data_IF_478381015286
#
_entry.id   IF_478381015286
#
_cell.length_a   1.000
_cell.length_b   1.000
_cell.length_c   1.000
_cell.angle_alpha   90.00
_cell.angle_beta   90.00
_cell.angle_gamma   90.00
#
_symmetry.space_group_name_H-M   'P 1'
#
loop_
_entity.id
_entity.type
_entity.pdbx_description
1 polymer ?
#
# COMPACT_ATOMS: atom_id res chain seq x y z
N UNK A 1 28.97 20.01 8.20
CA UNK A 1 28.39 20.38 7.51
C UNK A 1 27.15 19.01 7.69
N UNK A 2 25.78 19.17 8.94
CA UNK A 2 24.58 18.23 8.35
C UNK A 2 23.88 18.63 7.54
N UNK A 3 23.73 17.13 6.78
CA UNK A 3 22.81 17.26 5.58
C UNK A 3 21.53 16.68 6.24
N UNK A 4 20.56 17.34 5.62
CA UNK A 4 18.81 17.06 6.14
C UNK A 4 18.76 15.71 5.60
N UNK A 5 18.19 14.87 6.14
CA UNK A 5 17.25 13.29 5.68
C UNK A 5 16.43 13.98 5.18
N UNK A 6 16.13 13.22 3.51
CA UNK A 6 14.71 13.41 3.01
C UNK A 6 13.46 13.01 3.78
N UNK A 7 12.65 13.59 3.67
CA UNK A 7 11.36 13.29 4.66
C UNK A 7 10.33 12.14 3.77
N UNK A 8 9.62 11.65 4.03
CA UNK A 8 8.82 10.53 4.05
C UNK A 8 7.98 10.33 4.69
N UNK A 9 7.21 10.40 4.19
CA UNK A 9 5.59 9.76 4.91
C UNK A 9 4.35 8.77 4.54
N UNK A 10 4.14 7.65 5.23
CA UNK A 10 3.59 6.62 5.05
C UNK A 10 2.10 6.43 5.29
N UNK A 11 1.49 6.77 4.68
CA UNK A 11 0.28 6.63 4.73
C UNK A 11 -0.86 5.23 4.33
N UNK A 12 -1.86 5.07 5.52
CA UNK A 12 -2.44 3.83 4.86
C UNK A 12 -2.82 2.76 6.25
N UNK A 13 -2.94 1.40 6.44
CA UNK A 13 -3.55 0.46 7.13
C UNK A 13 -2.30 -0.01 7.81
N UNK A 14 -2.24 -1.32 8.76
CA UNK A 14 -2.09 -2.08 9.44
C UNK A 14 -0.40 -1.82 8.72
N UNK A 15 -0.61 -2.36 7.42
CA UNK A 15 0.63 -2.82 6.63
C UNK A 15 1.69 -1.59 7.32
N UNK A 16 1.05 -0.64 7.36
CA UNK A 16 2.29 0.87 6.74
C UNK A 16 2.25 0.96 8.74
N UNK A 17 1.06 0.80 9.16
CA UNK A 17 1.56 0.72 11.11
C UNK A 17 2.41 0.21 11.27
N UNK A 18 2.82 -1.30 10.64
CA UNK A 18 3.49 -2.42 11.87
C UNK A 18 4.82 -2.15 10.84
N UNK A 19 5.34 -1.42 9.69
CA UNK A 19 6.32 -1.40 8.89
C UNK A 19 7.46 -0.62 10.13
N UNK A 20 8.58 -1.55 10.51
CA UNK A 20 9.56 -0.50 11.74
C UNK A 20 10.44 -0.05 10.34
N UNK A 21 9.99 1.05 10.23
CA UNK A 21 10.47 1.94 9.36
C UNK A 21 11.99 2.64 9.56
N UNK A 22 12.20 3.08 10.95
CA UNK A 22 13.82 3.29 10.92
C UNK A 22 14.56 2.59 10.75
N UNK A 23 14.56 0.61 11.17
CA UNK A 23 15.40 -0.55 10.70
C UNK A 23 15.45 -0.40 9.09
N UNK A 24 13.95 -0.40 8.38
CA UNK A 24 14.41 -0.37 6.94
C UNK A 24 15.05 0.56 6.01
N UNK A 25 14.80 1.73 6.73
CA UNK A 25 14.96 3.49 6.41
C UNK A 25 15.76 4.56 7.22
N UNK A 26 16.83 3.87 7.10
CA UNK A 26 17.67 4.67 8.56
C UNK A 26 18.15 6.09 8.04
N UNK A 27 18.07 6.39 6.50
CA UNK A 27 18.46 7.41 5.93
C UNK A 27 17.95 8.21 5.83
N UNK A 28 16.40 7.97 5.92
CA UNK A 28 15.19 8.66 5.90
C UNK A 28 14.88 9.21 7.03
N UNK A 29 13.90 10.33 7.31
CA UNK A 29 13.04 10.60 8.21
C UNK A 29 11.54 10.63 8.04
N UNK A 30 10.96 9.24 8.56
CA UNK A 30 9.90 8.40 8.53
C UNK A 30 8.87 9.13 9.60
N UNK A 31 7.68 9.35 8.73
CA UNK A 31 6.64 9.36 9.30
C UNK A 31 5.41 9.00 8.94
N UNK A 32 4.84 7.79 9.73
CA UNK A 32 4.05 7.05 9.68
C UNK A 32 2.66 7.17 10.14
N UNK A 33 2.02 7.06 9.51
CA UNK A 33 0.91 7.43 9.29
C UNK A 33 -0.39 6.05 9.27
N UNK A 34 0.44 5.30 9.19
CA UNK A 34 -0.58 3.79 9.55
C UNK A 34 -1.43 3.96 10.30
N UNK A 35 -2.86 3.31 9.72
CA UNK A 35 -3.73 3.12 11.10
C UNK A 35 -4.55 1.86 11.14
N UNK A 36 -4.16 0.96 12.14
CA UNK A 36 -4.17 -0.67 12.20
C UNK A 36 -6.32 -0.40 11.52
N UNK A 37 -6.49 -1.53 10.93
CA UNK A 37 -7.86 -1.52 10.74
C UNK A 37 -8.51 -0.38 9.56
N UNK A 38 -7.95 0.68 9.07
CA UNK A 38 -8.84 1.41 8.50
C UNK A 38 -8.69 0.98 7.39
N UNK A 39 -8.88 1.94 6.27
CA UNK A 39 -9.15 1.58 4.38
C UNK A 39 -9.62 3.31 3.74
N UNK A 40 -10.20 3.11 2.68
CA UNK A 40 -10.64 4.22 1.84
C UNK A 40 -11.02 5.26 2.95
N UNK A 41 -12.43 5.40 3.71
CA UNK A 41 -12.39 6.59 4.49
C UNK A 41 -11.74 7.33 5.40
N UNK A 42 -10.89 6.37 5.98
CA UNK A 42 -8.74 6.80 6.39
C UNK A 42 -8.36 8.38 5.75
N UNK A 43 -8.42 7.33 4.01
CA UNK A 43 -7.38 8.35 3.19
C UNK A 43 -8.29 9.30 2.82
N UNK A 44 -9.91 8.90 3.02
CA UNK A 44 -10.68 10.05 1.91
C UNK A 44 -10.52 11.32 2.94
N UNK A 45 -10.28 10.79 4.70
CA UNK A 45 -10.24 12.21 5.64
C UNK A 45 -8.68 12.50 6.34
N UNK A 46 -7.67 11.96 5.32
CA UNK A 46 -6.42 12.54 5.53
C UNK A 46 -6.15 14.06 5.51
N UNK A 47 -6.03 14.58 6.78
CA UNK A 47 -5.64 16.05 6.68
C UNK A 47 -4.56 16.66 7.01
N UNK A 48 -3.53 15.63 7.26
CA UNK A 48 -2.32 16.12 7.64
C UNK A 48 -1.34 16.58 6.64
N UNK A 49 -0.66 17.91 6.93
CA UNK A 49 0.28 17.88 5.60
C UNK A 49 1.59 17.80 5.15
N UNK A 50 1.76 16.83 4.08
CA UNK A 50 2.61 16.12 3.95
C UNK A 50 2.89 16.80 2.23
N UNK A 51 2.87 17.99 2.24
CA UNK A 51 3.60 18.38 1.13
C UNK A 51 4.75 18.82 1.75
N UNK A 52 5.47 18.84 2.16
CA UNK A 52 7.08 18.48 1.90
C UNK A 52 7.74 16.95 2.46
N UNK A 53 6.73 16.05 1.81
CA UNK A 53 7.44 14.66 1.96
C UNK A 53 7.31 14.30 0.73
N UNK A 54 8.02 13.15 0.22
CA UNK A 54 7.89 11.46 -0.33
C UNK A 54 6.84 11.29 0.19
N UNK A 55 5.77 10.48 -0.23
CA UNK A 55 4.58 9.78 0.13
C UNK A 55 4.56 8.45 -0.15
N UNK A 56 4.56 7.43 0.57
CA UNK A 56 4.35 6.30 0.56
C UNK A 56 2.48 5.75 0.98
N UNK A 57 2.05 4.98 -0.01
CA UNK A 57 0.59 4.29 0.75
C UNK A 57 0.31 3.11 -0.23
N UNK A 58 -0.12 2.54 0.76
CA UNK A 58 -0.93 1.82 0.71
C UNK A 58 -2.41 1.62 1.26
N UNK A 59 -3.32 1.02 0.98
CA UNK A 59 -4.81 0.60 1.62
C UNK A 59 -5.42 0.07 1.32
N UNK A 60 -6.74 -0.66 1.44
CA UNK A 60 -7.74 -1.37 0.48
C UNK A 60 -7.90 -3.01 1.18
N UNK A 61 -6.79 -3.57 1.82
CA UNK A 61 -7.03 -4.62 2.21
C UNK A 61 -8.22 -4.74 3.35
N UNK A 62 -8.81 -3.64 4.04
CA UNK A 62 -10.10 -3.96 4.77
C UNK A 62 -11.05 -3.71 4.52
N UNK A 63 -11.37 -3.10 3.35
CA UNK A 63 -12.72 -2.70 2.63
C UNK A 63 -13.00 -4.09 1.92
N UNK A 64 -12.16 -4.82 1.38
CA UNK A 64 -12.40 -5.97 0.39
C UNK A 64 -13.65 -6.73 0.48
N UNK A 65 -13.89 -7.14 1.99
CA UNK A 65 -15.03 -7.95 2.61
C UNK A 65 -16.73 -7.60 2.00
N UNK A 66 -16.38 -6.32 1.77
CA UNK A 66 -17.62 -5.60 0.93
C UNK A 66 -17.32 -4.80 -0.31
N UNK A 67 -16.79 -5.17 -0.56
CA UNK A 67 -16.89 -5.01 -2.09
C UNK A 67 -17.21 -6.39 -3.31
N UNK A 68 -18.08 -5.65 -4.24
CA UNK A 68 -18.17 -6.88 -5.28
C UNK A 68 -18.57 -6.21 -6.78
N UNK A 69 -18.99 -6.69 -7.53
CA UNK A 69 -19.19 -6.28 -8.88
C UNK A 69 -19.11 -5.27 -9.44
N UNK A 70 -20.96 -4.56 -8.20
CA UNK A 70 -21.49 -3.85 -8.76
C UNK A 70 -21.05 -2.70 -8.55
N UNK A 71 -20.14 -2.37 -7.07
CA UNK A 71 -19.54 -1.58 -6.03
C UNK A 71 -18.07 -1.21 -6.48
N UNK A 72 -18.05 -2.34 -6.87
CA UNK A 72 -16.07 -2.02 -7.09
C UNK A 72 -15.59 -0.52 -8.18
N UNK A 73 -16.00 -0.45 -8.90
CA UNK A 73 -16.15 0.42 -10.22
C UNK A 73 -16.05 2.37 -9.95
N UNK A 74 -16.81 2.27 -8.61
CA UNK A 74 -17.38 3.48 -7.58
C UNK A 74 -16.48 3.26 -6.44
N UNK A 75 -15.65 2.20 -6.39
CA UNK A 75 -14.86 1.85 -4.86
C UNK A 75 -13.52 2.21 -5.79
N UNK A 76 -12.93 2.27 -7.32
CA UNK A 76 -11.63 2.52 -7.60
C UNK A 76 -11.74 4.42 -7.52
N UNK A 77 -12.41 4.34 -8.39
CA UNK A 77 -13.15 6.15 -8.85
C UNK A 77 -12.74 6.83 -7.54
N UNK A 78 -13.03 6.61 -6.20
CA UNK A 78 -13.10 7.27 -4.86
C UNK A 78 -11.34 6.93 -4.40
N UNK A 79 -10.89 5.72 -4.42
CA UNK A 79 -9.65 5.09 -4.41
C UNK A 79 -8.43 6.00 -4.77
N UNK A 80 -8.54 6.58 -6.23
CA UNK A 80 -7.63 7.32 -6.75
C UNK A 80 -7.91 8.67 -6.81
N UNK A 81 -9.06 8.73 -6.79
CA UNK A 81 -9.23 10.16 -5.81
C UNK A 81 -8.68 10.44 -4.82
N UNK A 82 -9.39 9.46 -3.67
CA UNK A 82 -8.33 9.66 -2.12
C UNK A 82 -6.53 10.08 -2.46
N UNK A 83 -6.16 8.80 -2.95
CA UNK A 83 -4.72 9.01 -3.55
C UNK A 83 -4.56 10.40 -3.47
N UNK A 84 -4.80 10.83 -4.88
CA UNK A 84 -4.66 12.33 -5.48
C UNK A 84 -4.39 13.14 -4.47
N UNK A 85 -5.72 13.51 -3.31
CA UNK A 85 -5.61 14.47 -2.63
C UNK A 85 -4.66 14.17 -1.57
N UNK A 86 -3.91 13.43 -1.06
CA UNK A 86 -2.79 13.72 0.06
C UNK A 86 -2.05 14.41 -0.76
N UNK A 87 -1.15 15.51 -0.25
CA UNK A 87 -0.21 16.44 -0.32
C UNK A 87 1.09 15.69 -0.65
N UNK A 88 1.91 16.14 -1.44
CA UNK A 88 3.60 15.47 -1.49
C UNK A 88 4.03 16.30 -2.22
N UNK A 89 5.73 15.69 -2.61
CA UNK A 89 6.34 16.19 -3.58
C UNK A 89 6.53 15.15 -4.03
N UNK A 90 6.20 14.06 -4.40
CA UNK A 90 5.83 12.89 -5.20
C UNK A 90 5.23 11.71 -4.13
N UNK A 91 3.82 10.89 -4.42
CA UNK A 91 3.72 9.74 -4.08
C UNK A 91 3.83 8.39 -4.60
N UNK A 92 3.83 7.91 -4.24
CA UNK A 92 3.85 6.20 -4.39
C UNK A 92 2.81 5.26 -4.05
N UNK A 93 1.98 4.77 -4.72
CA UNK A 93 0.93 3.79 -4.48
C UNK A 93 1.22 2.24 -4.46
N UNK A 94 1.40 1.41 -3.44
CA UNK A 94 1.56 -0.34 -3.51
C UNK A 94 0.70 -0.44 -3.63
N UNK A 95 0.26 -1.91 -4.75
CA UNK A 95 -0.96 -2.63 -5.09
C UNK A 95 -1.24 -2.98 -3.56
N UNK A 96 -2.77 -3.06 -3.57
CA UNK A 96 -3.26 -4.22 -2.61
C UNK A 96 -2.97 -5.56 -2.29
N UNK A 97 -2.42 -5.89 -0.90
CA UNK A 97 -1.51 -7.13 -1.19
C UNK A 97 -2.07 -8.71 -0.91
N UNK A 98 -2.04 -9.51 -2.02
CA UNK A 98 -2.44 -10.98 -1.49
C UNK A 98 -2.80 -11.31 -0.23
N UNK A 99 -3.49 -12.16 0.24
CA UNK A 99 -4.27 -12.66 1.45
C UNK A 99 -4.10 -14.18 1.69
N UNK A 100 -4.68 -14.93 2.87
CA UNK A 100 -4.78 -16.13 2.86
C UNK A 100 -5.37 -16.55 4.41
N UNK A 101 -6.07 -15.28 4.62
CA UNK A 101 -7.32 -15.36 6.04
C UNK A 101 -8.23 -15.63 5.20
N UNK A 102 -9.13 -16.31 3.97
CA UNK A 102 -10.03 -15.85 3.80
C UNK A 102 -10.15 -17.71 3.66
N UNK A 103 -9.31 -18.72 4.25
CA UNK A 103 -9.29 -20.03 4.69
C UNK A 103 -9.62 -20.53 2.64
N UNK A 104 -10.45 -21.72 2.53
CA UNK A 104 -10.49 -22.56 1.14
C UNK A 104 -11.00 -21.32 -0.05
N UNK A 105 -11.24 -20.07 0.49
CA UNK A 105 -11.59 -19.02 -0.64
C UNK A 105 -10.73 -17.94 -0.85
N UNK A 106 -9.32 -18.07 -0.37
CA UNK A 106 -8.45 -16.94 -0.45
C UNK A 106 -7.75 -16.78 -1.65
N UNK A 107 -7.65 -17.39 -2.35
CA UNK A 107 -7.51 -18.08 -4.18
C UNK A 107 -8.75 -17.07 -4.69
N UNK A 108 -10.09 -17.16 -4.75
CA UNK A 108 -10.80 -15.93 -5.33
C UNK A 108 -10.63 -14.67 -4.60
N UNK A 109 -10.27 -15.00 -3.16
CA UNK A 109 -10.52 -13.38 -2.86
C UNK A 109 -9.00 -12.97 -4.13
N UNK A 110 -8.02 -13.70 -4.04
CA UNK A 110 -6.73 -12.54 -4.18
C UNK A 110 -6.97 -12.75 -5.83
N UNK A 111 -7.97 -13.08 -6.68
CA UNK A 111 -8.21 -13.15 -7.93
C UNK A 111 -8.80 -11.54 -7.95
N UNK A 112 -9.77 -11.58 -6.97
CA UNK A 112 -10.83 -10.30 -6.95
C UNK A 112 -9.58 -8.92 -6.72
N UNK A 113 -8.76 -9.59 -6.08
CA UNK A 113 -8.01 -8.40 -5.51
C UNK A 113 -6.84 -8.20 -6.62
N UNK A 114 -6.37 -8.66 -7.58
CA UNK A 114 -5.62 -8.73 -8.96
C UNK A 114 -6.48 -7.95 -9.37
N UNK A 115 -8.35 -8.32 -9.86
CA UNK A 115 -8.94 -7.79 -10.88
C UNK A 115 -9.01 -5.85 -9.95
N UNK A 116 -9.14 -5.63 -9.25
CA UNK A 116 -9.43 -4.52 -8.10
C UNK A 116 -7.87 -3.65 -8.14
N UNK A 117 -6.97 -4.36 -8.49
CA UNK A 117 -5.38 -3.68 -8.71
C UNK A 117 -5.27 -3.20 -10.14
N UNK A 118 -5.71 -3.91 -10.94
CA UNK A 118 -5.93 -3.40 -12.43
C UNK A 118 -6.04 -2.18 -12.43
N UNK A 119 -7.93 -2.29 -11.88
CA UNK A 119 -8.79 -1.10 -12.71
C UNK A 119 -8.26 -0.10 -11.87
N UNK A 120 -7.46 0.05 -10.90
CA UNK A 120 -6.81 0.93 -10.18
C UNK A 120 -5.91 1.48 -10.83
N UNK A 121 -4.74 0.59 -10.93
CA UNK A 121 -3.60 0.53 -11.82
C UNK A 121 -3.93 2.09 -13.49
N UNK A 122 -4.83 1.34 -13.79
CA UNK A 122 -5.48 1.51 -15.18
C UNK A 122 -6.18 3.10 -14.84
N UNK A 123 -6.45 3.07 -13.99
CA UNK A 123 -7.45 4.87 -13.32
C UNK A 123 -6.10 5.42 -13.55
N UNK A 124 -4.76 5.43 -12.50
CA UNK A 124 -3.72 6.34 -12.59
C UNK A 124 -3.29 6.53 -13.23
N UNK A 125 -3.51 6.02 -15.24
CA UNK A 125 -2.93 6.35 -16.12
C UNK A 125 -3.08 7.85 -16.45
N UNK A 126 -1.90 8.77 -16.42
CA UNK A 126 -2.03 10.27 -16.87
C UNK A 126 -1.81 10.80 -15.29
N UNK A 127 -1.98 10.20 -14.64
CA UNK A 127 -1.70 10.95 -13.24
C UNK A 127 -0.20 10.88 -12.97
N UNK A 128 0.65 11.55 -11.82
CA UNK A 128 1.86 11.57 -11.17
C UNK A 128 2.32 10.48 -10.28
N UNK A 129 1.25 9.74 -10.37
CA UNK A 129 1.41 8.85 -8.94
C UNK A 129 2.19 7.44 -9.84
N UNK A 130 3.31 6.99 -8.73
CA UNK A 130 4.24 5.63 -9.28
C UNK A 130 3.54 4.41 -8.11
N UNK A 131 2.92 3.95 -9.22
CA UNK A 131 2.71 2.34 -8.88
C UNK A 131 3.49 1.46 -8.53
N UNK A 132 3.19 0.66 -7.58
CA UNK A 132 4.12 0.03 -6.80
C UNK A 132 3.80 -1.20 -6.92
N UNK A 133 4.05 -2.37 -7.80
CA UNK A 133 3.47 -3.86 -7.95
C UNK A 133 4.36 -5.02 -7.33
N UNK A 134 4.02 -5.18 -6.14
CA UNK A 134 4.89 -6.25 -5.57
C UNK A 134 3.77 -7.83 -5.33
N UNK A 135 2.50 -7.76 -6.09
CA UNK A 135 1.62 -8.85 -6.06
C UNK A 135 2.47 -9.92 -6.44
N UNK A 136 2.85 -10.26 -7.25
CA UNK A 136 3.25 -11.47 -7.39
C UNK A 136 4.56 -11.93 -6.78
N UNK A 137 5.58 -10.80 -6.11
CA UNK A 137 6.26 -11.05 -5.52
C UNK A 137 5.84 -11.60 -4.31
N UNK A 138 4.73 -11.28 -3.52
CA UNK A 138 3.92 -11.69 -2.45
C UNK A 138 3.16 -13.14 -2.57
N UNK A 139 2.94 -13.44 -4.08
CA UNK A 139 1.76 -14.60 -3.99
C UNK A 139 2.60 -16.06 -4.06
N UNK A 140 2.35 -17.05 -3.57
CA UNK A 140 2.57 -18.45 -4.26
C UNK A 140 1.53 -19.27 -4.49
N UNK A 141 0.64 -20.19 -5.49
CA UNK A 141 0.28 -21.18 -5.44
C UNK A 141 -1.18 -19.90 -5.44
N UNK A 142 -1.79 -18.96 -5.61
CA UNK A 142 -2.71 -17.94 -5.37
C UNK A 142 -2.96 -17.76 -4.10
N UNK A 143 -2.28 -17.73 -3.09
CA UNK A 143 -2.35 -17.12 -1.86
C UNK A 143 -1.14 -16.28 -1.23
N UNK A 144 -0.79 -15.51 -0.41
CA UNK A 144 -0.08 -14.93 0.27
C UNK A 144 0.81 -15.81 0.71
N UNK A 145 2.35 -15.92 0.43
CA UNK A 145 3.48 -16.69 0.65
C UNK A 145 2.98 -16.55 1.63
N UNK A 146 3.16 -18.35 2.39
CA UNK A 146 3.46 -18.48 3.47
C UNK A 146 4.57 -18.06 4.88
N UNK A 147 5.80 -18.33 4.01
CA UNK A 147 7.28 -17.84 4.15
C UNK A 147 7.64 -15.79 4.00
N UNK A 148 6.17 -15.35 4.20
CA UNK A 148 6.36 -13.76 4.13
C UNK A 148 5.41 -13.26 5.01
N UNK A 149 4.67 -13.81 5.79
CA UNK A 149 3.29 -13.34 6.56
C UNK A 149 3.66 -13.91 7.62
N UNK A 150 2.89 -13.49 9.05
CA UNK A 150 3.16 -13.52 10.43
C UNK A 150 1.89 -14.25 10.54
N UNK A 151 -0.09 -14.34 10.33
CA UNK A 151 -0.88 -14.32 10.51
C UNK A 151 -1.70 -14.70 8.98
N UNK A 152 -1.03 -14.82 8.04
CA UNK A 152 -1.68 -15.21 6.61
C UNK A 152 -2.19 -13.65 6.34
N UNK A 153 -2.00 -12.60 6.72
CA UNK A 153 -2.69 -11.14 6.45
C UNK A 153 -1.25 -10.25 6.46
N UNK A 154 -0.61 -9.94 7.64
CA UNK A 154 0.50 -9.24 7.81
C UNK A 154 1.43 -10.06 7.26
N UNK A 155 2.34 -9.33 7.17
CA UNK A 155 3.85 -9.37 6.66
C UNK A 155 4.90 -9.16 7.78
N UNK A 156 5.79 -10.61 7.53
CA UNK A 156 7.23 -10.85 8.50
C UNK A 156 7.96 -9.74 7.86
N UNK A 157 9.32 -10.01 8.72
CA UNK A 157 10.94 -9.44 7.95
C UNK A 157 10.90 -9.72 6.63
N UNK A 158 10.80 -10.89 6.27
CA UNK A 158 10.79 -10.91 4.90
C UNK A 158 9.83 -10.62 3.57
N UNK A 159 9.10 -9.93 4.21
CA UNK A 159 7.99 -9.65 3.42
C UNK A 159 8.04 -7.58 3.43
N UNK A 160 8.36 -7.56 4.76
CA UNK A 160 9.23 -6.04 4.14
C UNK A 160 9.75 -6.01 3.82
N UNK A 161 10.97 -6.62 3.37
CA UNK A 161 12.58 -6.44 2.87
C UNK A 161 11.84 -6.43 1.50
N UNK A 162 11.12 -7.37 0.74
CA UNK A 162 10.54 -7.04 -0.49
C UNK A 162 9.89 -5.55 -0.77
N UNK A 163 9.08 -5.33 0.39
CA UNK A 163 8.66 -3.58 0.50
C UNK A 163 9.50 -3.07 0.00
N UNK A 164 10.16 -2.77 0.78
CA UNK A 164 11.47 -1.87 1.38
C UNK A 164 12.34 -1.75 0.09
N UNK A 165 12.80 -2.90 -0.68
CA UNK A 165 13.73 -3.37 -1.59
C UNK A 165 13.01 -2.36 -3.32
N UNK A 166 11.43 -2.62 -3.09
CA UNK A 166 10.79 -1.79 -3.62
C UNK A 166 10.90 -0.66 -3.55
N UNK A 167 10.65 0.21 -2.95
CA UNK A 167 10.44 1.55 -2.80
C UNK A 167 11.83 2.29 -3.00
N UNK A 168 13.06 1.26 -2.43
CA UNK A 168 14.66 2.06 -2.57
C UNK A 168 14.64 2.35 -4.10
N UNK A 169 14.22 1.03 -4.67
CA UNK A 169 14.55 0.95 -6.33
C UNK A 169 13.61 2.40 -7.29
N UNK A 170 12.27 2.52 -6.59
CA UNK A 170 11.31 3.60 -7.28
C UNK A 170 12.05 4.96 -6.90
N UNK A 171 12.29 5.25 -5.59
CA UNK A 171 12.26 6.49 -5.41
C UNK A 171 13.77 7.01 -5.90
N UNK A 172 13.47 8.24 -6.77
CA UNK A 172 14.66 8.93 -7.23
C UNK A 172 14.78 10.39 -6.39
N UNK A 173 15.66 10.36 -5.72
CA UNK A 173 16.39 11.02 -4.51
C UNK A 173 17.56 13.08 -5.50
#
# INVERSE_FOLDING_TARGET
>A
RIEEKPKFAFVGNSHMAFWALDIYFPQWECLNYGAPGEGLAYVESFTVDTSDCQVIIQFGSNDIYRLNDENVDDYVERYVKAVLSVPSLKTYLFCIFPRNDYDDYSTAVNQFIRMLNRKIYEKLQGTDIIYLDVFDRLLLDGRLNSDLTIDDLHLNGKGYSILAETVKQAVDL
#
